data_IF_197207904870
#
_entry.id   IF_197207904870
#
_cell.length_a   1.000
_cell.length_b   1.000
_cell.length_c   1.000
_cell.angle_alpha   90.00
_cell.angle_beta   90.00
_cell.angle_gamma   90.00
#
_symmetry.space_group_name_H-M   'P 1'
#
loop_
_entity.id
_entity.type
_entity.pdbx_description
1 polymer ?
#
# COMPACT_ATOMS: atom_id res chain seq x y z
N UNK A 1 -3.78 -16.67 -34.05
CA UNK A 1 -4.78 -15.53 -33.13
C UNK A 1 -4.10 -15.90 -31.50
N UNK A 2 -3.38 -14.66 -31.15
CA UNK A 2 -3.04 -14.60 -30.17
C UNK A 2 -4.69 -13.56 -29.20
N UNK A 3 -5.27 -14.27 -28.39
CA UNK A 3 -6.62 -13.57 -27.82
C UNK A 3 -5.69 -12.33 -27.07
N UNK A 4 -5.82 -11.00 -27.12
CA UNK A 4 -5.91 -10.02 -25.87
C UNK A 4 -6.31 -10.00 -25.11
N UNK A 5 -5.75 -10.75 -23.97
CA UNK A 5 -6.15 -10.93 -22.80
C UNK A 5 -5.42 -9.18 -21.53
N UNK A 6 -5.71 -7.96 -22.06
CA UNK A 6 -5.30 -6.74 -21.75
C UNK A 6 -6.32 -6.31 -20.81
N UNK A 7 -6.87 -6.80 -19.86
CA UNK A 7 -8.41 -6.20 -19.23
C UNK A 7 -8.37 -6.81 -17.73
N UNK A 8 -7.21 -7.68 -17.19
CA UNK A 8 -7.12 -7.95 -15.98
C UNK A 8 -5.96 -7.46 -15.28
N UNK A 9 -4.95 -6.35 -15.51
CA UNK A 9 -3.99 -5.68 -15.02
C UNK A 9 -4.21 -4.52 -14.12
N UNK A 10 -5.41 -4.03 -14.86
CA UNK A 10 -5.36 -2.51 -14.05
C UNK A 10 -6.10 -2.64 -12.66
N UNK A 11 -6.59 -3.92 -11.63
CA UNK A 11 -7.39 -3.73 -10.69
C UNK A 11 -5.87 -3.45 -9.52
N UNK A 12 -5.66 -2.16 -9.18
CA UNK A 12 -4.78 -2.01 -8.47
C UNK A 12 -3.41 -1.03 -8.51
N UNK A 13 -3.43 -0.41 -10.26
CA UNK A 13 -2.16 0.14 -10.52
C UNK A 13 -1.82 1.36 -10.19
N UNK A 14 -0.78 1.97 -9.43
CA UNK A 14 -0.65 3.09 -8.99
C UNK A 14 -0.99 4.04 -9.86
N UNK A 15 -0.78 3.91 -10.93
CA UNK A 15 -2.30 4.75 -12.02
C UNK A 15 -3.03 5.11 -11.79
N UNK A 16 -4.36 4.24 -11.24
CA UNK A 16 -4.97 4.85 -10.75
C UNK A 16 -5.08 6.11 -10.00
N UNK A 17 -4.75 5.55 -8.63
CA UNK A 17 -4.26 6.30 -7.80
C UNK A 17 -3.23 7.77 -8.05
N UNK A 18 -2.47 7.75 -9.16
CA UNK A 18 -2.27 8.60 -9.63
C UNK A 18 -2.97 9.34 -9.99
N UNK A 19 -3.63 9.05 -10.64
CA UNK A 19 -4.79 10.10 -11.74
C UNK A 19 -5.60 10.82 -10.27
N UNK A 20 -6.38 9.78 -9.58
CA UNK A 20 -7.13 10.17 -8.69
C UNK A 20 -6.25 11.46 -8.04
N UNK A 21 -5.35 11.45 -7.19
CA UNK A 21 -4.61 12.26 -6.70
C UNK A 21 -4.45 13.72 -7.44
N UNK A 22 -4.30 13.33 -8.79
CA UNK A 22 -3.66 14.80 -10.00
C UNK A 22 -5.57 15.39 -9.80
N UNK A 23 -6.35 14.44 -9.68
CA UNK A 23 -8.04 14.73 -9.92
C UNK A 23 -8.24 15.70 -8.87
N UNK A 24 -7.94 15.33 -7.61
CA UNK A 24 -8.31 15.91 -6.47
C UNK A 24 -7.86 16.88 -6.20
N UNK A 25 -6.41 16.78 -6.65
CA UNK A 25 -5.63 18.16 -6.62
C UNK A 25 -6.56 19.12 -7.90
N UNK A 26 -6.46 19.14 -9.29
CA UNK A 26 -7.36 20.08 -9.75
C UNK A 26 -8.85 20.40 -9.50
N UNK A 27 -9.64 19.93 -9.01
CA UNK A 27 -10.95 19.91 -7.47
C UNK A 27 -10.30 20.83 -6.59
N UNK A 28 -9.22 20.52 -5.81
CA UNK A 28 -9.43 21.22 -4.64
C UNK A 28 -8.63 22.42 -4.90
N UNK A 29 -7.81 22.59 -6.31
CA UNK A 29 -7.68 24.24 -6.56
C UNK A 29 -8.75 25.01 -7.41
N UNK A 30 -9.75 24.38 -7.99
CA UNK A 30 -10.84 24.63 -8.40
C UNK A 30 -11.84 25.07 -7.48
N UNK A 31 -11.74 24.11 -6.14
CA UNK A 31 -12.63 24.78 -4.60
C UNK A 31 -11.91 26.14 -3.95
N UNK A 32 -10.63 26.57 -4.00
CA UNK A 32 -10.01 26.97 -3.86
C UNK A 32 -10.04 28.51 -4.87
N UNK A 33 -10.09 28.86 -6.03
CA UNK A 33 -9.79 29.64 -7.08
C UNK A 33 -11.91 30.24 -7.41
N UNK A 34 -12.56 29.32 -7.39
CA UNK A 34 -14.09 29.37 -7.64
C UNK A 34 -14.63 30.60 -7.40
N UNK A 35 -14.54 31.23 -5.99
CA UNK A 35 -14.83 31.70 -5.37
C UNK A 35 -14.00 33.37 -5.46
N UNK A 36 -12.81 33.46 -5.74
CA UNK A 36 -11.99 33.90 -5.75
C UNK A 36 -12.38 34.63 -7.54
N UNK A 37 -12.55 34.37 -8.71
CA UNK A 37 -12.76 34.49 -9.48
C UNK A 37 -14.13 34.91 -10.14
N UNK A 38 -15.53 34.35 -9.00
CA UNK A 38 -16.30 34.52 -9.12
C UNK A 38 -17.12 34.96 -7.78
N UNK A 39 -17.40 36.75 -8.37
CA UNK A 39 -18.32 37.03 -6.83
C UNK A 39 -19.66 36.46 -7.00
N UNK A 40 -20.17 36.04 -7.51
CA UNK A 40 -21.51 35.40 -7.46
C UNK A 40 -21.59 33.95 -6.53
N UNK A 41 -20.82 33.31 -6.77
CA UNK A 41 -20.10 32.21 -5.99
C UNK A 41 -20.13 32.59 -3.79
N UNK A 42 -19.00 33.50 -3.95
CA UNK A 42 -18.64 34.18 -2.80
C UNK A 42 -20.04 34.38 -2.43
N UNK A 43 -20.72 35.73 -2.77
CA UNK A 43 -22.30 36.07 -2.34
C UNK A 43 -22.90 34.99 -1.68
N UNK A 44 -23.06 34.04 -2.98
CA UNK A 44 -24.44 33.52 -2.65
C UNK A 44 -23.83 32.07 -1.73
N UNK A 45 -22.43 31.83 -0.97
CA UNK A 45 -22.24 31.10 -0.16
C UNK A 45 -21.77 31.81 1.03
N UNK A 46 -21.64 33.14 1.20
CA UNK A 46 -21.37 33.64 2.23
C UNK A 46 -20.10 32.89 2.89
N UNK A 47 -20.29 33.05 4.23
CA UNK A 47 -19.35 32.06 5.18
C UNK A 47 -18.50 31.33 4.81
N UNK A 48 -19.33 30.19 3.81
CA UNK A 48 -19.13 28.89 3.42
C UNK A 48 -18.40 28.59 2.54
N UNK A 49 -18.02 30.17 2.15
CA UNK A 49 -16.86 30.30 0.91
C UNK A 49 -15.63 29.99 1.00
N UNK A 50 -15.27 30.52 2.57
CA UNK A 50 -14.18 30.65 3.23
C UNK A 50 -13.78 28.60 4.17
N UNK A 51 -14.56 28.14 4.38
CA UNK A 51 -14.69 26.86 4.72
C UNK A 51 -14.10 25.95 3.29
N UNK A 52 -15.19 26.46 2.15
CA UNK A 52 -14.71 25.79 0.78
C UNK A 52 -13.47 25.87 0.56
N UNK A 53 -12.53 27.11 0.60
CA UNK A 53 -11.46 27.52 -0.08
C UNK A 53 -10.10 26.74 1.26
N UNK A 54 -10.74 26.45 2.35
CA UNK A 54 -9.71 25.89 3.32
C UNK A 54 -9.59 24.40 2.95
N UNK A 55 -11.00 23.61 2.92
CA UNK A 55 -11.23 22.46 2.91
C UNK A 55 -10.43 22.23 1.43
N UNK A 56 -10.99 23.07 0.56
CA UNK A 56 -10.44 22.47 -1.21
C UNK A 56 -8.90 22.81 -1.33
N UNK A 57 -7.91 24.01 -0.54
CA UNK A 57 -6.68 23.53 -0.36
C UNK A 57 -6.19 22.90 0.58
N UNK A 58 -6.61 22.54 1.31
CA UNK A 58 -6.01 21.18 2.37
C UNK A 58 -6.20 20.33 1.83
N UNK A 59 -7.21 19.47 0.60
CA UNK A 59 -6.86 18.48 0.15
C UNK A 59 -5.74 18.67 -1.63
N UNK A 60 -6.14 20.17 -2.05
CA UNK A 60 -5.26 20.38 -2.96
C UNK A 60 -3.73 19.70 -2.65
N UNK A 61 -3.06 20.88 -1.59
CA UNK A 61 -2.18 20.35 -1.10
C UNK A 61 -1.61 18.79 -0.91
N UNK A 62 -2.71 18.47 -0.20
CA UNK A 62 -2.68 16.75 0.59
C UNK A 62 -2.20 15.79 -0.52
N UNK A 63 -3.05 16.19 -1.74
CA UNK A 63 -3.18 15.49 -2.89
C UNK A 63 -2.31 15.45 -3.62
N UNK A 64 -1.33 16.69 -3.87
CA UNK A 64 -0.19 16.96 -4.66
C UNK A 64 0.92 16.57 -4.38
N UNK A 65 1.03 16.54 -2.82
CA UNK A 65 2.12 15.80 -2.44
C UNK A 65 2.00 14.45 -2.74
N UNK A 66 0.76 13.27 -2.35
CA UNK A 66 0.49 12.01 -2.49
C UNK A 66 1.10 12.14 -3.72
N UNK A 67 0.62 12.69 -4.99
CA UNK A 67 1.13 12.09 -6.47
C UNK A 67 2.31 11.98 -6.81
N UNK A 68 3.67 12.55 -5.80
CA UNK A 68 4.97 12.45 -6.02
C UNK A 68 5.38 11.00 -5.27
N UNK A 69 4.47 10.58 -4.52
CA UNK A 69 4.30 9.21 -3.54
C UNK A 69 4.23 8.16 -4.64
N UNK A 70 2.75 8.38 -5.47
CA UNK A 70 2.34 7.62 -6.49
C UNK A 70 3.31 7.54 -8.12
N UNK A 71 4.00 8.29 -8.16
CA UNK A 71 4.75 8.79 -9.24
C UNK A 71 5.99 7.99 -9.60
N UNK A 72 6.45 7.96 -7.99
CA UNK A 72 7.32 6.66 -8.21
C UNK A 72 7.66 5.27 -8.05
N UNK A 73 5.88 4.96 -6.84
CA UNK A 73 5.39 3.44 -7.43
C UNK A 73 4.74 3.59 -8.75
N UNK A 74 4.66 4.48 -9.71
CA UNK A 74 4.38 3.85 -10.95
C UNK A 74 5.34 3.88 -11.68
N UNK A 75 6.43 4.66 -11.69
CA UNK A 75 7.68 4.29 -11.96
C UNK A 75 8.48 3.03 -12.17
N UNK A 76 8.58 2.36 -10.66
CA UNK A 76 8.60 1.15 -10.62
C UNK A 76 8.02 0.28 -11.22
N UNK A 77 6.63 0.18 -10.83
CA UNK A 77 5.96 -0.49 -11.70
C UNK A 77 5.91 -0.85 -13.29
N UNK A 78 6.46 0.18 -13.99
CA UNK A 78 6.46 0.35 -15.72
C UNK A 78 7.84 -0.44 -15.50
N UNK A 79 8.98 -0.38 -14.57
CA UNK A 79 10.33 -0.68 -14.44
C UNK A 79 9.77 -2.52 -14.34
N UNK A 80 9.40 -2.82 -13.70
CA UNK A 80 8.86 -4.43 -13.38
C UNK A 80 7.93 -5.05 -14.76
N UNK A 81 7.44 -3.99 -15.35
CA UNK A 81 6.92 -4.50 -16.94
C UNK A 81 7.88 -4.46 -18.14
N UNK A 82 8.70 -4.10 -17.85
CA UNK A 82 9.61 -3.99 -19.08
C UNK A 82 10.72 -5.11 -19.07
N UNK A 83 10.72 -6.28 -20.09
CA UNK A 83 11.73 -7.46 -20.17
C UNK A 83 12.97 -6.91 -19.74
N UNK A 84 13.77 -6.18 -20.26
CA UNK A 84 15.11 -5.65 -20.11
C UNK A 84 15.87 -5.30 -19.33
N UNK A 85 14.44 -5.09 -17.80
CA UNK A 85 14.80 -4.50 -16.62
C UNK A 85 14.90 -5.73 -15.25
N UNK A 86 14.25 -6.86 -16.07
CA UNK A 86 13.50 -7.80 -15.02
C UNK A 86 14.77 -8.96 -14.44
N UNK A 87 14.88 -8.90 -13.51
CA UNK A 87 15.91 -10.35 -12.33
C UNK A 87 15.11 -11.57 -13.01
N UNK A 88 13.61 -11.98 -12.63
CA UNK A 88 13.18 -12.67 -12.70
C UNK A 88 12.05 -12.53 -12.94
N UNK A 89 11.31 -13.58 -14.08
CA UNK A 89 9.30 -13.31 -14.29
C UNK A 89 9.26 -14.92 -14.17
N UNK A 90 8.41 -14.94 -12.98
CA UNK A 90 7.86 -16.82 -12.59
C UNK A 90 6.16 -16.47 -12.69
N UNK A 91 5.98 -17.97 -13.15
CA UNK A 91 4.49 -17.96 -13.20
C UNK A 91 3.91 -19.44 -12.52
N UNK A 92 3.16 -18.96 -11.65
CA UNK A 92 3.30 -20.59 -10.69
C UNK A 92 1.37 -21.18 -11.45
N UNK A 93 1.96 -22.91 -10.74
CA UNK A 93 0.65 -23.27 -10.98
C UNK A 93 -0.53 -23.05 -10.21
N UNK A 94 -1.65 -23.35 -10.58
CA UNK A 94 -2.90 -23.08 -9.42
C UNK A 94 -2.92 -23.51 -8.08
N UNK A 95 -2.42 -24.95 -8.50
CA UNK A 95 -2.08 -25.70 -7.29
C UNK A 95 -0.80 -25.13 -5.61
N UNK A 96 -0.01 -24.75 -6.68
CA UNK A 96 1.51 -24.47 -5.90
C UNK A 96 1.06 -22.76 -5.41
N UNK A 97 0.11 -22.11 -6.62
CA UNK A 97 -0.22 -20.74 -5.34
C UNK A 97 -1.14 -20.78 -4.56
N UNK A 98 -2.01 -21.40 -4.65
CA UNK A 98 -3.06 -21.49 -3.78
C UNK A 98 -2.40 -22.29 -2.38
N UNK A 99 -1.47 -23.18 -2.38
CA UNK A 99 -0.87 -23.71 -1.18
C UNK A 99 -0.29 -22.73 -0.62
N UNK A 100 0.59 -21.68 -1.26
CA UNK A 100 0.89 -20.06 -0.48
C UNK A 100 0.05 -19.38 -0.40
N UNK A 101 -0.86 -18.76 -0.87
CA UNK A 101 -2.07 -17.82 -0.86
C UNK A 101 -2.58 -18.29 0.41
N UNK A 102 -3.12 -19.53 0.52
CA UNK A 102 -3.71 -20.09 1.62
C UNK A 102 -2.80 -19.60 2.90
N UNK A 103 -1.19 -19.77 3.32
CA UNK A 103 -0.82 -20.11 4.48
C UNK A 103 -0.89 -18.47 4.54
N UNK A 104 -0.47 -17.73 3.87
CA UNK A 104 -0.16 -16.08 3.83
C UNK A 104 -1.38 -15.29 4.57
N UNK A 105 -2.44 -15.43 3.66
CA UNK A 105 -4.06 -15.22 4.11
C UNK A 105 -4.02 -16.00 5.38
N UNK A 106 -4.07 -16.76 6.01
CA UNK A 106 -3.72 -17.07 7.58
C UNK A 106 -3.55 -16.21 8.70
N UNK A 107 -1.94 -16.09 8.02
CA UNK A 107 -1.19 -14.96 9.19
C UNK A 107 -1.06 -13.57 8.47
N UNK A 108 -2.00 -13.16 7.75
CA UNK A 108 -2.07 -11.88 7.72
C UNK A 108 -3.51 -12.12 8.63
N UNK A 109 -4.76 -12.49 8.92
CA UNK A 109 -5.67 -12.55 9.34
C UNK A 109 -5.64 -12.33 11.00
N UNK A 110 -5.19 -13.08 11.50
CA UNK A 110 -4.52 -13.13 12.71
C UNK A 110 -3.92 -11.93 13.44
N UNK A 111 -3.01 -11.21 12.86
CA UNK A 111 -2.65 -9.75 12.86
C UNK A 111 -3.57 -8.34 13.04
N UNK A 112 -4.29 -9.02 11.72
CA UNK A 112 -5.23 -7.82 11.80
C UNK A 112 -6.51 -7.42 12.55
N UNK A 113 -6.61 -8.78 12.81
CA UNK A 113 -8.39 -9.13 14.10
C UNK A 113 -7.42 -8.74 15.42
N UNK A 114 -5.93 -8.91 15.53
CA UNK A 114 -5.82 -8.39 17.25
C UNK A 114 -5.74 -6.69 16.92
N UNK A 115 -5.36 -6.18 16.26
CA UNK A 115 -5.20 -4.72 16.06
C UNK A 115 -6.12 -4.07 16.26
N UNK A 116 -7.90 -4.62 15.22
CA UNK A 116 -9.02 -4.00 15.51
C UNK A 116 -9.39 -4.43 17.05
N UNK A 117 -9.28 -5.70 17.15
CA UNK A 117 -9.57 -5.52 18.81
C UNK A 117 -8.76 -4.65 20.00
N UNK A 118 -7.42 -4.75 20.21
CA UNK A 118 -6.86 -3.56 20.67
C UNK A 118 -7.61 -2.16 20.72
N UNK A 119 -7.70 -1.63 19.16
CA UNK A 119 -8.33 -0.34 18.90
C UNK A 119 -9.26 -0.41 19.55
N UNK A 120 -10.66 -1.50 19.49
CA UNK A 120 -11.65 -1.53 19.88
C UNK A 120 -11.89 -1.13 21.03
N UNK A 121 -11.06 -1.95 21.65
CA UNK A 121 -11.11 -2.17 23.35
C UNK A 121 -10.38 -0.30 24.02
N UNK A 122 -9.44 -0.07 23.27
CA UNK A 122 -8.91 1.62 23.66
C UNK A 122 -10.10 2.45 23.44
N UNK A 123 -10.59 2.95 21.98
CA UNK A 123 -12.30 3.43 21.47
C UNK A 123 -13.00 3.22 22.93
N UNK A 124 -13.41 1.60 23.50
CA UNK A 124 -14.45 1.40 24.39
C UNK A 124 -14.09 2.29 25.68
N UNK A 125 -12.60 2.13 25.76
CA UNK A 125 -12.10 2.84 27.16
C UNK A 125 -12.35 4.30 27.31
N UNK A 126 -11.77 4.91 26.16
CA UNK A 126 -12.12 6.30 26.10
C UNK A 126 -13.14 6.61 25.78
N UNK A 127 -14.40 6.50 25.58
CA UNK A 127 -15.86 6.52 25.55
C UNK A 127 -16.06 6.40 27.11
N UNK A 128 -16.03 5.27 27.13
CA UNK A 128 -16.69 5.03 28.56
C UNK A 128 -16.09 5.99 30.15
N UNK A 129 -14.73 6.32 29.78
CA UNK A 129 -13.90 7.40 30.75
C UNK A 129 -14.26 8.89 30.09
N UNK A 130 -14.91 9.13 29.19
CA UNK A 130 -15.36 10.55 29.12
C UNK A 130 -16.56 10.24 28.81
N UNK A 131 -17.58 9.54 28.89
CA UNK A 131 -18.79 9.09 29.34
C UNK A 131 -19.43 9.80 30.42
N UNK A 132 -18.24 9.56 31.79
CA UNK A 132 -18.29 9.84 33.18
C UNK A 132 -17.81 11.07 33.48
N UNK A 133 -16.88 11.81 33.25
CA UNK A 133 -16.61 12.95 32.94
C UNK A 133 -17.29 13.85 32.09
N UNK A 134 -17.86 13.89 31.29
CA UNK A 134 -18.57 14.91 30.42
C UNK A 134 -20.07 14.25 29.93
N UNK A 135 -20.94 13.93 30.97
CA UNK A 135 -22.36 13.53 30.38
C UNK A 135 -23.14 14.05 29.18
N UNK A 136 -23.20 15.57 29.41
CA UNK A 136 -23.68 16.09 28.48
C UNK A 136 -23.24 15.67 26.67
N UNK A 137 -22.11 15.85 26.75
CA UNK A 137 -21.70 15.03 25.55
C UNK A 137 -21.46 13.92 24.61
N UNK A 138 -21.50 12.43 25.95
CA UNK A 138 -21.98 11.41 25.72
C UNK A 138 -22.23 10.87 24.51
N UNK A 139 -23.24 11.37 23.55
CA UNK A 139 -24.18 10.67 22.63
C UNK A 139 -23.08 11.13 21.78
N UNK A 140 -22.55 12.51 21.63
CA UNK A 140 -21.90 12.67 20.42
C UNK A 140 -20.31 11.80 20.64
N UNK A 141 -19.79 11.71 21.82
CA UNK A 141 -18.09 10.83 21.12
C UNK A 141 -19.05 9.77 21.38
N UNK A 142 -19.36 9.07 21.59
CA UNK A 142 -19.94 7.65 20.96
C UNK A 142 -20.01 7.92 19.72
N UNK A 143 -21.09 8.55 19.18
CA UNK A 143 -21.04 9.23 17.74
C UNK A 143 -20.13 9.21 16.49
N UNK A 144 -18.92 10.02 17.40
CA UNK A 144 -17.52 9.80 16.57
C UNK A 144 -16.85 8.78 16.94
N UNK A 145 -16.70 8.40 18.01
CA UNK A 145 -15.84 6.86 18.20
C UNK A 145 -16.43 5.99 17.46
N UNK A 146 -17.81 5.82 17.73
CA UNK A 146 -18.11 4.29 16.77
C UNK A 146 -17.83 4.77 15.11
N UNK A 147 -17.83 5.95 14.78
CA UNK A 147 -17.84 5.83 13.26
C UNK A 147 -16.05 6.23 13.00
N UNK A 148 -15.04 6.22 13.75
CA UNK A 148 -14.01 6.05 13.00
C UNK A 148 -13.81 4.65 13.50
N UNK A 149 -14.43 4.00 14.23
CA UNK A 149 -14.10 2.22 14.50
C UNK A 149 -14.95 1.61 13.60
N UNK A 150 -15.98 2.15 13.03
CA UNK A 150 -16.72 1.46 12.02
C UNK A 150 -15.89 1.86 10.68
N UNK A 151 -15.38 3.11 10.67
CA UNK A 151 -13.99 3.27 9.18
C UNK A 151 -13.13 2.79 8.99
N UNK A 152 -12.37 2.23 10.19
CA UNK A 152 -11.22 1.78 10.32
C UNK A 152 -11.67 0.42 10.28
N UNK A 153 -12.67 -0.15 10.65
CA UNK A 153 -13.23 -1.70 10.83
C UNK A 153 -13.44 -2.35 9.11
N UNK A 154 -14.23 -0.90 8.30
CA UNK A 154 -14.50 -0.88 6.96
C UNK A 154 -13.37 -0.69 6.05
N UNK A 155 -12.06 0.13 6.41
CA UNK A 155 -11.32 -0.07 5.29
C UNK A 155 -10.06 -1.52 5.65
N UNK A 156 -9.93 -2.13 6.58
CA UNK A 156 -9.37 -2.95 6.85
C UNK A 156 -10.36 -4.14 6.53
N UNK A 157 -11.52 -4.56 6.51
CA UNK A 157 -12.52 -5.33 5.79
C UNK A 157 -12.41 -5.50 3.96
N UNK A 158 -12.59 -4.11 3.53
CA UNK A 158 -12.41 -3.93 1.99
C UNK A 158 -10.90 -4.38 2.24
N UNK A 159 -9.51 -3.65 2.34
CA UNK A 159 -8.01 -4.22 2.70
C UNK A 159 -8.70 -5.99 2.12
N UNK A 160 -8.90 -6.47 3.46
CA UNK A 160 -9.10 -8.30 3.33
C UNK A 160 -9.65 -8.76 2.20
N UNK A 161 -10.97 -7.97 1.36
CA UNK A 161 -11.63 -8.54 0.23
C UNK A 161 -10.76 -8.46 -0.49
N UNK A 162 -10.03 -7.46 -0.76
CA UNK A 162 -9.06 -7.01 -2.01
C UNK A 162 -8.36 -8.24 -2.19
N UNK A 163 -7.13 -8.04 -1.09
CA UNK A 163 -6.24 -8.96 -0.90
C UNK A 163 -6.87 -10.43 -1.04
N UNK A 164 -7.76 -10.97 -0.40
CA UNK A 164 -8.83 -11.89 -1.01
C UNK A 164 -8.80 -12.55 -2.38
N UNK A 165 -9.78 -11.51 -2.68
CA UNK A 165 -9.86 -11.81 -4.22
C UNK A 165 -9.02 -12.00 -5.34
N UNK A 166 -7.89 -10.96 -4.95
CA UNK A 166 -5.81 -10.65 -5.46
C UNK A 166 -5.43 -12.33 -5.36
N UNK A 167 -5.25 -12.65 -3.73
CA UNK A 167 -4.94 -14.29 -3.93
C UNK A 167 -4.89 -15.04 -4.32
N UNK A 168 -6.70 -15.13 -4.37
CA UNK A 168 -7.44 -16.49 -4.87
C UNK A 168 -7.54 -16.25 -6.61
N UNK A 169 -6.69 -15.41 -7.39
CA UNK A 169 -6.67 -15.65 -9.06
C UNK A 169 -6.27 -17.04 -9.02
N UNK A 170 -6.45 -17.66 -9.77
CA UNK A 170 -6.39 -18.92 -10.54
C UNK A 170 -4.50 -19.11 -10.75
N UNK A 171 -4.12 -18.51 -11.09
CA UNK A 171 -2.82 -17.99 -11.69
C UNK A 171 -1.44 -17.28 -11.14
N UNK A 172 -0.92 -17.51 -9.89
CA UNK A 172 0.36 -16.38 -9.87
C UNK A 172 1.01 -16.00 -10.81
N UNK A 173 1.93 -14.52 -10.35
CA UNK A 173 2.63 -14.26 -11.46
C UNK A 173 3.64 -13.10 -10.47
N UNK A 174 5.05 -13.52 -10.16
CA UNK A 174 5.47 -12.80 -9.95
C UNK A 174 7.09 -12.67 -10.94
N UNK A 175 6.99 -10.59 -10.95
CA UNK A 175 7.89 -10.09 -11.40
C UNK A 175 9.09 -9.17 -10.37
N UNK A 176 10.36 -9.87 -10.60
CA UNK A 176 11.19 -9.33 -9.75
C UNK A 176 12.53 -8.32 -10.42
N UNK A 177 12.33 -6.79 -10.11
CA UNK A 177 13.40 -6.56 -10.19
C UNK A 177 14.36 -5.69 -9.15
N UNK A 178 15.31 -4.77 -9.71
CA UNK A 178 15.79 -4.00 -9.03
C UNK A 178 15.68 -3.46 -7.89
N UNK A 179 14.40 -2.52 -8.11
CA UNK A 179 14.07 -1.86 -7.26
C UNK A 179 12.48 -1.67 -6.66
N UNK A 180 12.11 -3.48 -7.33
CA UNK A 180 10.50 -3.81 -5.93
C UNK A 180 10.77 -5.31 -6.46
N UNK A 181 9.73 -5.68 -6.16
CA UNK A 181 8.62 -7.05 -6.60
C UNK A 181 6.95 -6.51 -6.60
N UNK A 182 6.62 -7.06 -8.11
CA UNK A 182 5.15 -7.39 -7.94
C UNK A 182 4.96 -8.63 -8.20
N UNK A 183 4.16 -8.78 -6.91
CA UNK A 183 3.65 -10.19 -6.67
C UNK A 183 1.52 -9.96 -6.94
N UNK A 184 1.30 -10.75 -7.72
CA UNK A 184 0.03 -10.95 -7.92
C UNK A 184 -1.16 -9.77 -7.94
N UNK A 185 -0.55 -8.50 -8.44
CA UNK A 185 -1.08 -7.43 -8.21
C UNK A 185 -0.59 -6.54 -6.72
N UNK A 186 0.43 -7.04 -6.29
CA UNK A 186 1.20 -6.34 -4.94
C UNK A 186 2.35 -5.66 -5.08
N UNK A 187 2.62 -4.25 -5.17
CA UNK A 187 3.81 -3.61 -6.00
C UNK A 187 4.65 -3.63 -3.88
N UNK A 188 5.43 -4.35 -4.10
CA UNK A 188 6.53 -3.68 -2.71
C UNK A 188 7.61 -2.94 -3.49
N UNK A 189 7.71 -2.25 -3.37
CA UNK A 189 9.28 -1.52 -3.58
C UNK A 189 9.85 -0.87 -2.05
N UNK A 190 11.19 -0.97 -2.75
CA UNK A 190 12.42 -0.36 -1.83
C UNK A 190 13.35 0.33 -2.20
N UNK A 191 12.87 1.67 -2.84
CA UNK A 191 13.43 2.42 -3.84
C UNK A 191 12.70 3.61 -3.70
N UNK A 192 13.09 4.61 -3.36
CA UNK A 192 12.38 5.92 -2.93
C UNK A 192 11.74 6.30 -1.86
N UNK A 193 11.80 7.15 -1.20
CA UNK A 193 10.95 8.07 0.26
C UNK A 193 11.28 7.24 1.24
N UNK A 194 13.62 7.11 0.85
CA UNK A 194 14.03 6.85 2.44
C UNK A 194 13.97 5.19 2.66
N UNK A 195 13.01 4.20 1.67
CA UNK A 195 12.92 3.20 1.73
C UNK A 195 14.48 2.49 1.11
N UNK A 196 14.37 1.26 1.74
CA UNK A 196 15.72 0.61 0.85
C UNK A 196 16.00 -0.95 1.55
N UNK A 197 16.55 -1.92 0.39
CA UNK A 197 16.54 -3.03 0.48
C UNK A 197 17.08 -3.35 1.60
N UNK A 198 17.71 -4.32 2.67
CA UNK A 198 18.11 -4.58 4.07
C UNK A 198 18.58 -6.02 3.53
N UNK A 199 17.89 -6.78 3.09
CA UNK A 199 18.36 -8.53 3.13
C UNK A 199 17.66 -9.15 2.17
N UNK A 200 18.14 -10.29 1.70
CA UNK A 200 17.14 -11.21 0.80
C UNK A 200 17.79 -12.48 0.76
N UNK A 201 16.48 -13.19 1.42
CA UNK A 201 16.99 -14.64 2.18
C UNK A 201 15.93 -15.70 1.34
N UNK A 202 16.83 -16.87 1.00
CA UNK A 202 15.37 -18.43 0.97
C UNK A 202 15.00 -18.70 1.99
N UNK A 203 13.97 -18.26 2.59
CA UNK A 203 12.81 -19.09 3.57
C UNK A 203 12.79 -20.84 2.95
N UNK A 204 13.56 -21.75 3.66
CA UNK A 204 13.02 -22.92 3.73
C UNK A 204 12.82 -23.69 4.56
N UNK A 205 11.86 -23.02 5.28
CA UNK A 205 11.04 -23.18 6.37
C UNK A 205 9.54 -23.65 6.16
N UNK A 206 8.53 -23.05 4.78
CA UNK A 206 7.79 -23.12 4.28
C UNK A 206 7.91 -23.83 2.68
N UNK A 207 6.75 -24.98 2.65
CA UNK A 207 6.81 -25.38 1.16
C UNK A 207 5.69 -24.78 0.65
N UNK A 208 5.35 -24.32 -0.41
CA UNK A 208 7.07 -23.88 -1.22
C UNK A 208 7.56 -23.49 -1.01
N UNK A 209 9.01 -23.03 -0.89
CA UNK A 209 10.27 -22.39 -0.73
C UNK A 209 9.82 -20.95 -1.10
N UNK A 210 9.92 -19.98 -0.08
CA UNK A 210 9.63 -18.53 -0.49
C UNK A 210 11.35 -17.70 -0.33
N UNK A 211 11.39 -17.00 -1.14
CA UNK A 211 12.59 -15.62 -1.22
C UNK A 211 11.81 -14.86 -0.04
N UNK A 212 12.82 -14.25 1.03
CA UNK A 212 12.03 -13.30 1.78
C UNK A 212 12.68 -12.17 1.13
N UNK A 213 12.11 -10.98 1.02
CA UNK A 213 12.81 -9.35 0.84
C UNK A 213 12.64 -8.70 1.84
N UNK A 214 13.67 -8.50 2.72
CA UNK A 214 13.50 -7.39 3.70
C UNK A 214 13.50 -6.23 3.50
N UNK A 215 12.73 -5.09 3.76
CA UNK A 215 13.41 -3.66 3.26
C UNK A 215 13.28 -2.60 4.59
N UNK A 216 13.37 -1.50 4.82
CA UNK A 216 13.23 -0.82 5.52
C UNK A 216 12.81 0.19 4.58
N UNK A 217 11.45 1.20 5.56
CA UNK A 217 10.91 2.25 5.37
C UNK A 217 11.81 3.43 6.53
N UNK A 218 11.74 4.71 6.20
CA UNK A 218 11.88 5.56 7.15
C UNK A 218 10.68 6.05 7.63
N UNK A 219 10.63 5.43 9.35
CA UNK A 219 9.12 6.28 9.87
C UNK A 219 9.87 7.27 11.23
N UNK A 220 8.62 7.84 11.44
CA UNK A 220 9.10 9.21 12.44
C UNK A 220 9.99 8.73 13.76
N UNK A 221 10.00 7.26 14.15
CA UNK A 221 10.58 6.46 15.16
C UNK A 221 11.91 5.52 14.58
N UNK A 222 12.50 6.07 13.22
CA UNK A 222 13.05 5.10 12.68
C UNK A 222 12.90 4.39 11.79
N UNK A 223 13.71 3.22 11.20
CA UNK A 223 13.02 2.20 9.97
C UNK A 223 12.30 1.06 10.77
N UNK A 224 11.29 1.15 10.13
CA UNK A 224 10.23 0.21 9.99
C UNK A 224 10.57 -1.32 9.14
N UNK A 225 10.49 -2.39 9.70
CA UNK A 225 11.28 -3.21 8.54
C UNK A 225 9.64 -4.09 8.23
N UNK A 226 9.62 -4.12 6.94
CA UNK A 226 8.99 -5.04 6.29
C UNK A 226 9.91 -5.95 5.38
N UNK A 227 8.59 -7.06 5.14
CA UNK A 227 8.65 -8.38 4.91
C UNK A 227 7.78 -8.54 3.52
N UNK A 228 8.41 -9.13 2.13
CA UNK A 228 7.89 -9.71 1.18
C UNK A 228 8.26 -10.85 0.67
N UNK A 229 7.21 -12.08 0.99
CA UNK A 229 7.55 -13.39 0.74
C UNK A 229 7.13 -13.54 -0.88
N UNK A 230 7.94 -14.41 -1.62
CA UNK A 230 7.56 -14.33 -3.06
C UNK A 230 7.94 -16.13 -3.07
N UNK A 231 7.02 -16.59 -3.54
CA UNK A 231 7.72 -17.97 -3.77
C UNK A 231 7.97 -18.67 -4.62
N UNK A 232 9.06 -19.22 -4.72
CA UNK A 232 10.09 -19.69 -5.61
C UNK A 232 9.72 -21.13 -6.00
N UNK A 233 9.51 -20.97 -7.84
CA UNK A 233 9.07 -22.47 -8.43
C UNK A 233 10.02 -23.22 -8.09
N UNK A 234 9.64 -24.78 -8.47
CA UNK A 234 10.21 -25.70 -7.49
C UNK A 234 11.99 -26.09 -8.95
N UNK A 235 11.74 -25.40 -10.06
CA UNK A 235 12.32 -25.74 -11.08
C UNK A 235 13.39 -24.35 -10.97
N UNK A 236 13.22 -23.02 -10.44
CA UNK A 236 13.81 -22.31 -10.21
C UNK A 236 14.74 -21.34 -9.47
N UNK A 237 14.68 -22.80 -8.65
CA UNK A 237 15.81 -22.49 -7.39
C UNK A 237 17.45 -21.97 -7.36
N UNK A 238 17.50 -22.54 -8.74
CA UNK A 238 19.18 -21.38 -9.28
C UNK A 238 19.14 -19.92 -9.51
N UNK A 239 17.98 -19.81 -10.36
CA UNK A 239 17.83 -18.36 -10.81
C UNK A 239 17.41 -17.92 -9.58
N UNK A 240 16.29 -18.57 -8.29
CA UNK A 240 16.21 -17.44 -7.30
C UNK A 240 18.04 -17.58 -6.83
N UNK A 241 18.70 -18.06 -6.90
CA UNK A 241 20.13 -17.73 -5.93
C UNK A 241 20.64 -16.63 -6.67
N UNK A 242 20.59 -16.84 -8.08
CA UNK A 242 21.32 -15.36 -8.99
C UNK A 242 20.70 -14.56 -8.64
N UNK A 243 19.33 -14.20 -8.49
CA UNK A 243 18.71 -12.81 -7.80
C UNK A 243 19.74 -12.03 -6.67
N UNK A 244 19.24 -13.49 -5.74
CA UNK A 244 19.87 -12.79 -4.34
C UNK A 244 21.24 -12.26 -4.55
N UNK A 245 22.18 -12.60 -5.32
CA UNK A 245 23.81 -12.66 -5.57
C UNK A 245 23.71 -11.37 -6.29
N UNK A 246 22.75 -10.72 -7.38
CA UNK A 246 22.60 -9.92 -8.01
C UNK A 246 22.37 -8.28 -7.54
N UNK A 247 21.35 -8.98 -5.98
CA UNK A 247 20.92 -7.62 -5.46
C UNK A 247 22.31 -7.49 -4.34
N UNK A 248 23.25 -8.15 -3.79
CA UNK A 248 23.61 -8.25 -3.08
C UNK A 248 24.47 -7.31 -2.67
N UNK A 249 25.37 -6.08 -4.25
CA UNK A 249 25.84 -5.29 -4.61
C UNK A 249 25.49 -3.90 -3.79
N UNK A 250 23.47 -3.90 -3.62
CA UNK A 250 23.17 -2.97 -3.81
C UNK A 250 22.83 -2.86 -2.17
N UNK A 251 22.52 -4.10 -1.35
CA UNK A 251 22.64 -4.33 -0.05
C UNK A 251 23.66 -2.86 0.72
N UNK A 252 25.11 -3.38 -0.28
CA UNK A 252 25.98 -3.07 0.83
C UNK A 252 26.52 -1.74 0.01
N UNK A 253 26.21 -1.39 -0.52
CA UNK A 253 26.16 0.57 -1.04
C UNK A 253 25.93 0.94 0.12
N UNK A 254 24.02 0.53 -0.09
CA UNK A 254 23.34 1.36 1.01
C UNK A 254 23.57 1.75 2.55
N UNK A 255 24.00 0.06 2.92
CA UNK A 255 24.42 -0.11 4.09
C UNK A 255 25.53 0.90 4.75
N UNK A 256 26.89 0.91 3.61
CA UNK A 256 27.66 1.99 3.94
C UNK A 256 27.32 3.42 3.63
N UNK A 257 26.55 4.02 2.93
CA UNK A 257 26.45 5.39 2.91
C UNK A 257 25.92 6.10 4.07
N UNK A 258 25.46 4.94 5.18
CA UNK A 258 24.16 5.40 6.30
C UNK A 258 25.18 4.58 7.41
N UNK A 259 26.07 3.95 7.86
CA UNK A 259 27.13 3.86 8.27
C UNK A 259 28.63 4.78 8.85
N UNK A 260 28.02 5.95 8.13
CA UNK A 260 28.89 6.97 8.07
C UNK A 260 27.99 8.28 8.81
#
# INVERSE_FOLDING_TARGET
>A
MPTTSSDSTITGSPLKAFIICYAVTILGIAMVLLPILFDGVEKAMGDGAFAMMLVGGFFAITAFFSSFVFRHRLRVFRELFREEQLLAHWRYSPDEWRAFAGAELAAEKSVKKLIILITAGFALLYCGLMAVLYPELTVLMIGVGLTIVALMAGTAALSTRISRRRNLTPTGEARIGRHGVWLNGALHTWSGGGSYLIDCQLDNSSDPKGMVFSYAAIERHGPQIHQARVPVPHDSLDQARQVITSLQPDFNKKLNERGK
#
